data_IF_091163080930
#
_entry.id   IF_091163080930
#
_cell.length_a   1.000
_cell.length_b   1.000
_cell.length_c   1.000
_cell.angle_alpha   90.00
_cell.angle_beta   90.00
_cell.angle_gamma   90.00
#
_symmetry.space_group_name_H-M   'P 1'
#
loop_
_entity.id
_entity.type
_entity.pdbx_description
1 polymer ?
#
# COMPACT_ATOMS: atom_id res chain seq x y z
N UNK A 1 11.34 -15.54 -6.18
CA UNK A 1 11.55 -17.17 -6.35
C UNK A 1 9.69 -18.07 -6.23
N UNK A 2 10.19 -19.14 -6.93
CA UNK A 2 8.56 -19.66 -7.56
C UNK A 2 7.44 -19.80 -6.74
N UNK A 3 8.07 -19.68 -4.82
CA UNK A 3 7.07 -20.17 -3.78
C UNK A 3 5.96 -18.67 -3.58
N UNK A 4 6.97 -17.61 -3.73
CA UNK A 4 6.84 -16.26 -3.77
C UNK A 4 5.88 -15.72 -5.26
N UNK A 5 6.12 -16.04 -5.94
CA UNK A 5 5.18 -16.02 -7.19
C UNK A 5 3.91 -16.56 -7.21
N UNK A 6 3.97 -17.77 -6.88
CA UNK A 6 2.70 -19.10 -6.76
C UNK A 6 1.87 -17.88 -5.61
N UNK A 7 2.19 -17.58 -4.83
CA UNK A 7 1.62 -16.90 -3.45
C UNK A 7 1.03 -15.73 -3.94
N UNK A 8 1.94 -14.87 -4.63
CA UNK A 8 1.17 -13.40 -5.51
C UNK A 8 0.12 -13.86 -6.43
N UNK A 9 0.27 -15.64 -7.06
CA UNK A 9 -0.98 -15.16 -8.00
C UNK A 9 -2.01 -15.86 -7.33
N UNK A 10 -2.04 -16.33 -6.26
CA UNK A 10 -3.30 -16.76 -5.34
C UNK A 10 -3.96 -15.63 -4.55
N UNK A 11 -2.96 -14.68 -4.17
CA UNK A 11 -3.51 -13.70 -3.33
C UNK A 11 -4.19 -12.60 -4.55
N UNK A 12 -3.48 -12.21 -5.92
CA UNK A 12 -4.24 -11.80 -7.10
C UNK A 12 -6.02 -11.80 -7.35
N UNK A 13 -6.13 -13.04 -7.16
CA UNK A 13 -7.48 -13.95 -6.94
C UNK A 13 -8.48 -13.01 -6.24
N UNK A 14 -8.04 -12.72 -5.08
CA UNK A 14 -9.05 -12.02 -4.28
C UNK A 14 -9.19 -10.77 -4.70
N UNK A 15 -7.94 -10.33 -5.28
CA UNK A 15 -8.06 -8.29 -5.12
C UNK A 15 -8.19 -8.26 -6.43
N UNK A 16 -9.14 -8.24 -7.09
CA UNK A 16 -9.05 -7.66 -8.19
C UNK A 16 -8.89 -6.37 -8.83
N UNK A 17 -8.32 -5.51 -8.11
CA UNK A 17 -8.68 -3.90 -7.93
C UNK A 17 -6.82 -3.82 -8.13
N UNK A 18 -6.17 -4.45 -8.08
CA UNK A 18 -4.51 -4.71 -8.05
C UNK A 18 -4.39 -4.63 -9.42
N UNK A 19 -5.42 -5.78 -10.34
CA UNK A 19 -4.83 -5.45 -11.62
C UNK A 19 -5.18 -3.82 -12.79
N UNK A 20 -5.45 -2.87 -12.07
CA UNK A 20 -5.61 -1.76 -12.41
C UNK A 20 -4.31 -0.81 -12.89
N UNK A 21 -4.91 -0.14 -13.56
CA UNK A 21 -3.17 0.63 -14.27
C UNK A 21 -4.05 1.84 -14.51
N UNK A 22 -2.93 3.22 -13.72
CA UNK A 22 -3.51 4.89 -14.15
C UNK A 22 -3.46 5.01 -15.23
N UNK A 23 -4.25 5.53 -16.23
CA UNK A 23 -4.67 6.09 -17.53
C UNK A 23 -4.77 7.62 -17.45
N UNK A 24 -4.10 8.46 -18.45
CA UNK A 24 -4.33 9.12 -18.16
C UNK A 24 -5.64 10.01 -19.14
N UNK A 25 -7.03 10.67 -19.31
CA UNK A 25 -7.66 11.04 -20.02
C UNK A 25 -7.27 12.34 -20.58
N UNK A 26 -8.60 13.17 -21.10
CA UNK A 26 -7.94 14.59 -21.90
C UNK A 26 -8.50 15.54 -20.36
N UNK A 27 -8.72 15.51 -19.13
CA UNK A 27 -9.29 16.19 -17.84
C UNK A 27 -8.51 15.90 -16.65
N UNK A 28 -8.96 14.39 -16.61
CA UNK A 28 -8.70 13.56 -15.22
C UNK A 28 -7.60 12.26 -15.21
N UNK A 29 -7.34 11.76 -14.19
CA UNK A 29 -6.67 10.30 -14.47
C UNK A 29 -8.02 9.37 -13.94
N UNK A 30 -7.85 8.37 -14.90
CA UNK A 30 -8.85 7.30 -13.58
C UNK A 30 -7.82 5.94 -14.20
N UNK A 31 -8.44 4.59 -12.88
CA UNK A 31 -8.41 3.27 -13.28
C UNK A 31 -8.53 2.84 -14.06
N UNK A 32 -8.09 1.62 -14.28
CA UNK A 32 -8.41 0.79 -16.00
C UNK A 32 -8.18 -0.45 -15.50
N UNK A 33 -8.93 -1.43 -15.20
CA UNK A 33 -8.69 -2.90 -15.07
C UNK A 33 -7.88 -3.56 -16.50
N UNK A 34 -6.81 -4.10 -16.11
CA UNK A 34 -5.66 -4.64 -17.39
C UNK A 34 -5.49 -5.97 -16.24
N UNK A 35 -5.66 -7.41 -17.34
CA UNK A 35 -5.36 -8.26 -17.94
C UNK A 35 -3.40 -8.01 -17.42
N UNK A 36 -3.00 -8.48 -16.29
CA UNK A 36 -1.78 -8.29 -16.73
C UNK A 36 -1.01 -9.19 -15.54
N UNK A 37 -0.21 -9.94 -15.75
CA UNK A 37 0.51 -10.62 -14.82
C UNK A 37 1.46 -10.17 -14.06
N UNK A 38 1.22 -9.90 -12.66
CA UNK A 38 1.85 -9.19 -11.92
C UNK A 38 3.32 -10.43 -11.29
N UNK A 39 4.65 -10.12 -11.44
CA UNK A 39 5.46 -11.02 -11.58
C UNK A 39 6.67 -10.71 -10.24
N UNK A 40 6.76 -11.60 -8.96
CA UNK A 40 7.91 -11.17 -8.21
C UNK A 40 9.67 -10.44 -8.97
N UNK A 41 9.86 -9.80 -8.55
CA UNK A 41 11.21 -9.20 -8.69
C UNK A 41 12.42 -9.54 -7.76
N UNK A 42 13.38 -9.52 -7.77
CA UNK A 42 14.93 -9.02 -7.24
C UNK A 42 14.99 -8.02 -7.25
N UNK A 43 14.78 -7.13 -5.74
CA UNK A 43 14.85 -5.88 -5.52
C UNK A 43 16.44 -5.47 -6.00
N UNK A 44 16.51 -4.23 -7.09
CA UNK A 44 17.52 -3.63 -7.94
C UNK A 44 17.35 -2.84 -7.93
N UNK A 45 16.24 -1.72 -7.31
CA UNK A 45 15.79 -0.28 -7.00
C UNK A 45 15.81 -0.05 -5.78
N UNK A 46 16.32 0.92 -5.28
CA UNK A 46 15.91 1.59 -4.19
C UNK A 46 14.20 2.10 -3.97
N UNK A 47 13.84 1.86 -2.54
CA UNK A 47 12.27 1.52 -2.32
C UNK A 47 11.71 3.01 -2.61
N UNK A 48 10.60 3.43 -2.50
CA UNK A 48 9.49 4.37 -3.29
C UNK A 48 10.29 4.74 -4.72
N UNK A 49 11.12 3.86 -5.64
CA UNK A 49 11.21 4.48 -6.92
C UNK A 49 9.69 4.07 -7.33
N UNK A 50 10.28 5.32 -8.42
CA UNK A 50 8.53 5.39 -9.23
C UNK A 50 7.64 4.05 -9.94
N UNK A 51 6.49 3.64 -9.09
CA UNK A 51 5.63 2.82 -10.00
C UNK A 51 4.95 3.01 -11.30
N UNK A 52 4.99 4.20 -11.09
CA UNK A 52 4.00 4.93 -12.11
C UNK A 52 5.23 5.34 -13.08
N UNK A 53 4.88 4.83 -14.50
CA UNK A 53 5.87 5.85 -15.60
C UNK A 53 4.27 6.51 -16.99
N UNK A 54 4.64 7.71 -16.83
CA UNK A 54 3.62 7.96 -17.83
C UNK A 54 3.85 7.25 -19.43
N UNK A 55 2.56 6.79 -19.79
CA UNK A 55 2.62 6.17 -21.07
C UNK A 55 2.31 4.35 -21.36
N UNK A 56 3.10 3.79 -20.15
CA UNK A 56 3.29 2.76 -20.07
C UNK A 56 2.31 2.13 -19.32
N UNK A 57 1.70 0.69 -19.47
CA UNK A 57 0.49 0.01 -19.19
C UNK A 57 1.57 -1.15 -18.23
N UNK A 58 1.84 -0.11 -17.12
CA UNK A 58 2.24 -0.81 -15.70
C UNK A 58 0.84 -1.34 -14.43
N UNK A 59 1.42 -2.53 -13.41
CA UNK A 59 0.34 -2.07 -12.30
C UNK A 59 1.42 -1.22 -11.50
N UNK A 60 -0.23 -0.34 -10.74
CA UNK A 60 0.59 0.13 -9.74
C UNK A 60 0.96 -0.42 -8.17
N UNK A 61 1.02 -1.23 -7.99
CA UNK A 61 2.18 -2.14 -7.07
C UNK A 61 3.45 -2.85 -7.63
N UNK A 62 4.30 -3.22 -6.77
CA UNK A 62 5.38 -4.28 -7.08
C UNK A 62 5.68 -5.45 -5.36
N UNK A 63 6.08 -6.49 -6.02
CA UNK A 63 6.81 -7.28 -4.81
C UNK A 63 7.65 -7.64 -6.07
N UNK A 64 8.34 -7.68 -4.36
CA UNK A 64 10.18 -7.74 -4.32
C UNK A 64 10.57 -8.40 -3.36
N UNK A 65 11.75 -9.08 -3.32
CA UNK A 65 12.66 -10.14 -2.36
C UNK A 65 14.03 -9.41 -2.21
N UNK A 66 14.25 -9.27 -1.24
CA UNK A 66 15.58 -9.23 -1.06
C UNK A 66 16.13 -10.43 0.10
N UNK A 67 16.97 -11.21 -0.33
CA UNK A 67 17.41 -12.18 0.89
C UNK A 67 16.00 -12.58 1.46
N UNK A 68 16.03 -12.51 2.89
CA UNK A 68 14.96 -13.20 3.59
C UNK A 68 13.68 -12.11 3.79
N UNK A 69 13.66 -11.10 2.94
CA UNK A 69 13.00 -9.90 3.33
C UNK A 69 11.71 -10.35 1.91
N UNK A 70 10.44 -9.86 2.02
CA UNK A 70 9.47 -9.63 1.25
C UNK A 70 9.20 -8.27 1.00
N UNK A 71 9.25 -7.44 0.17
CA UNK A 71 8.67 -6.31 0.01
C UNK A 71 7.77 -5.73 -1.16
N UNK A 72 7.08 -4.94 -0.49
CA UNK A 72 5.81 -4.61 -1.24
C UNK A 72 5.50 -3.03 -1.39
N UNK A 73 5.21 -2.72 -2.44
CA UNK A 73 5.36 -1.21 -3.04
C UNK A 73 3.99 -1.32 -3.34
N UNK A 74 3.17 0.08 -3.36
CA UNK A 74 1.96 0.15 -3.88
C UNK A 74 2.01 1.74 -3.54
N UNK A 75 1.19 2.31 -5.19
CA UNK A 75 0.88 3.49 -5.25
C UNK A 75 -0.63 3.99 -4.65
N UNK A 76 -0.35 4.94 -3.78
CA UNK A 76 -1.30 5.70 -3.10
C UNK A 76 -2.81 5.90 -3.85
N UNK A 77 -2.55 5.88 -4.91
CA UNK A 77 -3.81 5.89 -5.71
C UNK A 77 -4.81 5.03 -5.80
N UNK A 78 -3.99 3.62 -5.89
CA UNK A 78 -4.98 1.75 -6.00
C UNK A 78 -5.59 2.06 -4.74
N UNK A 79 -5.19 1.80 -3.63
CA UNK A 79 -5.50 1.76 -1.77
C UNK A 79 -4.97 2.97 -1.11
N UNK A 80 -5.23 2.57 0.12
CA UNK A 80 -5.32 3.00 1.50
C UNK A 80 -4.22 2.08 2.32
N UNK A 81 -3.61 2.49 3.66
CA UNK A 81 -2.87 1.80 3.75
C UNK A 81 -3.18 0.84 4.59
N UNK A 82 -4.90 0.44 4.77
CA UNK A 82 -5.81 -0.57 5.40
C UNK A 82 -5.42 -1.49 4.16
N UNK A 83 -6.05 -1.21 2.81
CA UNK A 83 -6.07 -2.00 1.91
C UNK A 83 -4.77 -2.38 1.43
N UNK A 84 -3.75 -2.27 1.52
CA UNK A 84 -1.86 -2.31 1.29
C UNK A 84 -1.63 -3.56 2.66
N UNK A 85 -2.10 -3.63 3.36
CA UNK A 85 -1.50 -4.21 4.66
C UNK A 85 -2.64 -5.56 4.51
N UNK A 86 -4.08 -5.58 3.96
CA UNK A 86 -4.91 -6.39 3.76
C UNK A 86 -4.28 -7.91 2.62
N UNK A 87 -3.43 -7.17 1.55
CA UNK A 87 -2.83 -7.58 0.37
C UNK A 87 -1.58 -8.23 0.75
N UNK A 88 -0.89 -7.34 1.54
CA UNK A 88 0.10 -7.81 2.35
C UNK A 88 -0.07 -8.91 3.08
N UNK A 89 -0.55 -8.92 4.08
CA UNK A 89 -1.50 -10.00 5.14
C UNK A 89 -1.64 -11.37 4.39
N UNK A 90 -2.71 -11.19 3.06
CA UNK A 90 -2.85 -12.67 2.57
C UNK A 90 -1.32 -12.90 1.51
N UNK A 91 -0.88 -12.36 1.07
CA UNK A 91 0.43 -12.46 0.29
C UNK A 91 1.17 -13.74 1.49
N UNK A 92 1.69 -12.50 2.15
CA UNK A 92 2.61 -13.88 3.38
C UNK A 92 1.95 -14.93 3.80
N UNK A 93 0.67 -14.90 4.44
CA UNK A 93 -0.36 -16.38 4.55
C UNK A 93 0.15 -17.20 3.60
N UNK A 94 -0.44 -16.75 2.00
CA UNK A 94 -0.08 -17.78 1.26
C UNK A 94 1.25 -18.07 0.62
N UNK A 95 2.15 -17.48 0.72
CA UNK A 95 3.32 -17.85 0.93
C UNK A 95 3.72 -18.92 2.44
N UNK A 96 3.83 -18.14 3.48
CA UNK A 96 3.82 -19.01 4.60
C UNK A 96 3.49 -21.09 4.21
N UNK A 97 2.25 -20.76 3.95
CA UNK A 97 1.23 -22.03 3.73
C UNK A 97 2.04 -23.16 2.34
N UNK A 98 2.92 -22.27 1.32
CA UNK A 98 3.00 -22.63 0.13
C UNK A 98 4.60 -23.23 0.83
N UNK A 99 5.10 -22.49 1.42
CA UNK A 99 6.87 -22.64 1.85
C UNK A 99 6.73 -24.07 2.90
N UNK A 100 5.60 -23.73 3.68
CA UNK A 100 6.09 -24.44 4.94
C UNK A 100 4.45 -25.94 4.76
N UNK A 101 4.26 -26.68 3.87
CA UNK A 101 2.74 -27.45 3.71
C UNK A 101 2.45 -28.35 5.25
N UNK A 102 3.68 -28.95 5.69
CA UNK A 102 3.48 -29.83 7.29
C UNK A 102 3.07 -28.59 8.34
N UNK A 103 3.34 -27.79 8.20
CA UNK A 103 3.13 -26.95 9.87
C UNK A 103 1.77 -26.64 9.54
N UNK A 104 0.87 -26.85 10.54
CA UNK A 104 -0.55 -26.40 10.70
C UNK A 104 -0.80 -24.70 11.31
N UNK A 105 -0.60 -23.69 10.05
CA UNK A 105 -0.63 -22.28 10.07
C UNK A 105 -1.98 -21.97 10.36
N UNK A 106 -2.35 -21.12 11.21
CA UNK A 106 -3.67 -20.78 11.59
C UNK A 106 -3.65 -19.86 10.20
N UNK A 107 -4.83 -19.55 9.27
CA UNK A 107 -4.63 -18.52 8.37
C UNK A 107 -5.92 -17.48 9.73
N UNK A 108 -4.76 -16.16 9.35
CA UNK A 108 -5.90 -14.98 10.03
C UNK A 108 -7.22 -14.69 9.13
N UNK A 109 -8.18 -14.53 9.53
CA UNK A 109 -9.26 -14.15 9.59
C UNK A 109 -9.20 -12.58 8.92
N UNK A 110 -8.93 -12.17 7.88
CA UNK A 110 -8.98 -11.31 7.73
C UNK A 110 -10.31 -10.09 7.97
N UNK A 111 -10.38 -8.96 8.99
CA UNK A 111 -11.53 -8.48 9.43
C UNK A 111 -12.12 -8.37 8.05
N UNK A 112 -13.08 -8.92 7.40
CA UNK A 112 -14.01 -8.31 6.24
C UNK A 112 -14.95 -7.50 6.59
N UNK A 113 -14.54 -6.28 6.74
CA UNK A 113 -15.61 -4.86 6.67
C UNK A 113 -16.14 -5.10 5.82
N UNK A 114 -16.01 -5.28 4.53
CA UNK A 114 -16.67 -5.11 3.48
C UNK A 114 -17.09 -6.68 2.23
N UNK A 115 -18.40 -6.29 2.05
CA UNK A 115 -18.86 -6.78 1.38
C UNK A 115 -18.28 -6.77 -0.22
N UNK A 116 -18.65 -8.13 -0.75
CA UNK A 116 -18.27 -8.47 -2.22
C UNK A 116 -18.72 -7.26 -3.01
N UNK A 117 -17.54 -6.25 -3.78
CA UNK A 117 -17.70 -5.11 -4.25
C UNK A 117 -17.61 -3.46 -3.77
N UNK A 118 -17.67 -3.85 -2.21
CA UNK A 118 -16.92 -2.59 -1.59
C UNK A 118 -15.71 -2.30 -1.79
N UNK A 119 -15.10 -2.86 -2.19
CA UNK A 119 -13.51 -2.74 -2.54
C UNK A 119 -13.51 -1.68 -3.54
N UNK A 120 -14.39 -1.80 -4.50
CA UNK A 120 -14.83 -1.27 -6.23
C UNK A 120 -15.41 -0.25 -5.89
N UNK A 121 -16.55 0.51 -5.06
CA UNK A 121 -16.91 1.61 -4.82
C UNK A 121 -16.70 2.65 -4.28
N UNK A 122 -16.52 3.57 -4.90
CA UNK A 122 -16.52 5.21 -4.31
C UNK A 122 -16.88 5.48 -2.98
N UNK A 123 -16.49 5.51 -1.95
CA UNK A 123 -17.25 5.45 -0.91
C UNK A 123 -17.37 7.11 -0.73
N UNK A 124 -16.64 8.07 -1.08
CA UNK A 124 -16.37 9.46 -1.41
C UNK A 124 -17.70 9.94 -1.89
N UNK A 125 -18.63 8.96 -2.79
CA UNK A 125 -19.48 9.31 -3.75
C UNK A 125 -21.20 9.03 -2.63
N UNK A 126 -20.67 7.47 -1.93
CA UNK A 126 -21.61 7.10 -1.36
C UNK A 126 -22.10 8.10 0.50
N UNK A 127 -20.82 8.70 0.71
CA UNK A 127 -20.54 9.21 1.78
C UNK A 127 -21.06 10.49 2.14
N UNK A 128 -20.50 11.48 0.92
CA UNK A 128 -20.28 12.55 0.58
C UNK A 128 -21.86 13.19 1.20
N UNK A 129 -21.81 14.26 1.96
CA UNK A 129 -22.93 15.25 2.18
C UNK A 129 -22.86 16.18 2.04
N UNK A 130 -23.27 17.54 0.97
CA UNK A 130 -23.10 19.18 1.02
C UNK A 130 -23.35 19.59 2.35
N UNK A 131 -24.10 19.04 3.00
CA UNK A 131 -24.81 19.93 4.26
C UNK A 131 -24.36 19.85 5.62
N UNK A 132 -22.40 19.20 5.33
CA UNK A 132 -21.93 19.40 6.53
C UNK A 132 -21.50 20.67 7.02
N UNK A 133 -21.49 21.44 8.12
CA UNK A 133 -21.63 22.65 8.25
C UNK A 133 -19.89 22.29 7.96
N UNK A 134 -19.20 23.39 7.27
CA UNK A 134 -17.80 23.54 7.32
C UNK A 134 -17.30 23.84 8.45
N UNK A 135 -16.70 23.58 8.88
CA UNK A 135 -16.07 23.74 10.42
C UNK A 135 -15.29 25.10 10.04
N UNK A 136 -14.98 26.13 10.77
CA UNK A 136 -14.34 27.02 10.01
C UNK A 136 -13.27 27.47 11.28
N UNK A 137 -12.96 26.31 12.27
CA UNK A 137 -11.97 26.30 13.00
C UNK A 137 -10.26 26.14 12.09
N UNK A 138 -9.52 27.60 12.50
CA UNK A 138 -8.44 27.46 11.92
C UNK A 138 -7.91 26.20 12.23
N UNK A 139 -7.26 25.21 12.34
CA UNK A 139 -6.33 23.97 12.63
C UNK A 139 -5.13 24.60 12.91
N UNK A 140 -4.08 24.52 13.66
CA UNK A 140 -2.97 24.91 13.64
C UNK A 140 -1.94 24.12 12.54
N UNK A 141 -1.08 25.14 12.17
CA UNK A 141 -0.54 25.04 10.80
C UNK A 141 0.58 23.49 11.46
N UNK A 142 0.87 22.15 10.67
CA UNK A 142 1.45 20.94 10.47
C UNK A 142 2.96 21.57 11.12
N UNK A 143 3.81 21.39 11.43
CA UNK A 143 5.01 21.44 11.89
C UNK A 143 5.97 20.57 10.63
N UNK A 144 6.78 21.84 10.08
CA UNK A 144 7.65 21.35 8.53
C UNK A 144 8.86 21.45 9.11
N UNK A 145 9.35 20.49 8.81
CA UNK A 145 11.00 19.93 9.36
C UNK A 145 11.75 20.43 8.62
N UNK A 146 12.85 21.89 9.02
CA UNK A 146 13.85 22.26 8.10
C UNK A 146 14.57 21.39 8.07
N UNK A 147 15.22 21.94 6.33
CA UNK A 147 16.62 20.90 5.89
C UNK A 147 16.57 21.31 4.31
N UNK A 148 17.93 20.74 4.36
CA UNK A 148 18.32 20.88 2.89
C UNK A 148 16.84 20.14 2.37
N UNK A 149 16.53 20.07 0.59
CA UNK A 149 15.86 19.86 -0.61
C UNK A 149 16.98 18.50 -0.86
N UNK A 150 16.93 17.44 -0.99
CA UNK A 150 17.54 16.47 -1.91
C UNK A 150 16.84 16.68 -3.10
N UNK A 151 17.68 16.44 -4.55
CA UNK A 151 17.43 16.76 -6.01
C UNK A 151 16.10 15.59 -5.93
N UNK A 152 15.71 15.51 -7.20
CA UNK A 152 14.31 15.00 -7.04
C UNK A 152 14.68 13.39 -7.22
N UNK A 153 15.77 12.99 -7.58
CA UNK A 153 16.24 11.11 -7.67
C UNK A 153 16.76 10.82 -6.69
N UNK A 154 17.01 11.76 -5.61
CA UNK A 154 18.17 11.40 -3.99
C UNK A 154 17.20 11.31 -3.02
N UNK A 155 17.45 10.15 -2.43
CA UNK A 155 16.03 9.60 -1.68
C UNK A 155 17.42 8.81 -0.84
N UNK A 156 17.32 9.41 1.19
CA UNK A 156 17.84 9.15 1.95
C UNK A 156 17.07 8.77 2.69
N UNK A 157 17.48 7.57 2.96
CA UNK A 157 16.51 6.47 4.33
C UNK A 157 16.96 6.94 5.82
N UNK A 158 16.54 7.72 6.85
CA UNK A 158 16.99 7.54 8.23
C UNK A 158 16.04 6.18 9.03
N UNK A 159 16.40 5.95 9.17
CA UNK A 159 15.85 4.79 10.32
C UNK A 159 16.28 5.44 12.12
N UNK A 160 14.91 5.65 12.67
CA UNK A 160 15.60 5.57 14.32
C UNK A 160 14.49 5.04 14.73
N UNK A 161 15.31 4.50 15.77
CA UNK A 161 14.29 3.53 17.39
C UNK A 161 13.92 4.77 17.96
N UNK A 162 12.67 4.71 18.22
CA UNK A 162 12.14 5.48 19.38
C UNK A 162 11.29 4.57 21.07
N UNK A 163 11.73 4.70 21.77
CA UNK A 163 11.95 4.34 23.01
C UNK A 163 9.82 4.42 23.51
N UNK A 164 9.55 3.55 22.69
CA UNK A 164 8.00 3.79 23.56
C UNK A 164 7.67 4.47 24.50
N UNK A 165 7.64 3.85 25.54
CA UNK A 165 7.62 4.40 26.99
C UNK A 165 7.60 5.46 27.27
N UNK A 166 9.45 5.77 27.38
CA UNK A 166 9.78 7.72 27.28
C UNK A 166 8.86 8.15 26.36
N UNK A 167 8.49 8.27 25.02
CA UNK A 167 8.10 9.41 24.22
C UNK A 167 6.47 9.22 24.55
N UNK A 168 5.97 8.09 24.92
CA UNK A 168 4.35 8.63 25.74
C UNK A 168 4.63 9.23 27.32
N UNK A 169 6.20 9.25 28.23
CA UNK A 169 5.87 9.45 29.19
C UNK A 169 6.03 11.05 28.97
N UNK A 170 6.84 11.70 28.07
CA UNK A 170 7.17 12.94 27.59
C UNK A 170 6.02 13.27 26.50
N UNK A 171 4.82 12.61 25.91
CA UNK A 171 3.87 13.15 25.60
C UNK A 171 2.73 13.90 26.48
N UNK A 172 3.01 12.73 27.40
CA UNK A 172 1.72 13.00 28.19
C UNK A 172 1.85 13.82 29.41
N UNK A 173 2.67 14.95 29.45
CA UNK A 173 3.76 15.64 29.97
C UNK A 173 2.95 17.36 29.67
N UNK A 174 2.62 16.92 28.13
CA UNK A 174 2.69 18.74 27.64
C UNK A 174 1.11 18.37 27.43
N UNK A 175 -0.15 17.66 28.01
CA UNK A 175 -1.71 17.67 27.69
C UNK A 175 -2.02 16.36 26.97
#
# INVERSE_FOLDING_TARGET
SDILQQALDQTMEKYPLFQAVLRKGLFWFYLERRDIHAIVKEEKRPPCSSLYIPDKKTLLFQVSYYKNRINFEVYHALTDGTGAMNFLSELVQNYLILAYPSADLPRVEQIEETTPGAQEEDSFSQYYSSDIPKNKEKKPAAVKLKGEKLLHADMQITEVIIPVKETLTKARSYG
#
